data_IF_918591100733
#
_entry.id   IF_918591100733
#
_cell.length_a   1.000
_cell.length_b   1.000
_cell.length_c   1.000
_cell.angle_alpha   90.00
_cell.angle_beta   90.00
_cell.angle_gamma   90.00
#
_symmetry.space_group_name_H-M   'P 1'
#
loop_
_entity.id
_entity.type
_entity.pdbx_description
1 polymer ?
#
# COMPACT_ATOMS: atom_id res chain seq x y z
N UNK A 1 -25.02 26.15 2.49
CA UNK A 1 -23.95 25.97 1.79
C UNK A 1 -23.02 24.82 1.80
N UNK A 2 -22.91 23.61 0.92
CA UNK A 2 -21.73 24.29 -0.11
C UNK A 2 -21.30 22.51 0.09
N UNK A 3 -20.78 21.69 -0.98
CA UNK A 3 -20.21 22.08 -2.34
C UNK A 3 -20.84 20.75 -2.60
N UNK A 4 -21.96 20.44 -3.96
CA UNK A 4 -21.88 19.61 -4.23
C UNK A 4 -21.00 19.17 -5.26
N UNK A 5 -19.95 18.27 -5.32
CA UNK A 5 -19.54 17.44 -6.11
C UNK A 5 -18.37 18.21 -7.48
N UNK A 6 -17.64 18.74 -7.40
CA UNK A 6 -16.26 19.27 -8.03
C UNK A 6 -15.87 17.94 -8.46
N UNK A 7 -16.41 17.28 -10.08
CA UNK A 7 -15.86 16.57 -10.71
C UNK A 7 -14.82 16.97 -11.28
N UNK A 8 -13.88 16.41 -10.83
CA UNK A 8 -12.39 16.44 -12.23
C UNK A 8 -12.31 15.38 -12.63
N UNK A 9 -12.38 16.20 -14.12
CA UNK A 9 -12.23 15.62 -15.67
C UNK A 9 -10.53 15.97 -15.80
N UNK A 10 -10.06 14.83 -16.19
CA UNK A 10 -8.51 14.97 -16.81
C UNK A 10 -8.68 13.82 -18.14
N UNK A 11 -7.82 14.52 -19.19
CA UNK A 11 -7.57 14.20 -20.22
C UNK A 11 -6.32 13.33 -20.41
N UNK A 12 -5.67 12.04 -19.76
CA UNK A 12 -4.59 11.76 -20.12
C UNK A 12 -4.33 11.48 -21.28
N UNK A 13 -2.47 10.88 -21.02
CA UNK A 13 -2.40 10.30 -22.49
C UNK A 13 -2.73 9.26 -22.67
N UNK A 14 -2.51 8.65 -23.70
CA UNK A 14 -2.93 7.61 -24.67
C UNK A 14 -1.79 6.21 -24.11
N UNK A 15 -0.60 6.40 -24.03
CA UNK A 15 0.74 6.31 -24.56
C UNK A 15 0.47 5.00 -23.41
N UNK A 16 0.95 3.65 -23.27
CA UNK A 16 1.05 2.75 -21.96
C UNK A 16 2.23 2.84 -21.58
N UNK A 17 2.52 3.38 -20.41
CA UNK A 17 3.59 2.72 -19.52
C UNK A 17 3.37 1.77 -18.57
N UNK A 18 5.14 1.43 -18.39
CA UNK A 18 5.64 0.26 -17.35
C UNK A 18 5.58 1.06 -16.07
N UNK A 19 5.04 0.97 -15.05
CA UNK A 19 5.41 1.72 -13.37
C UNK A 19 6.50 0.54 -13.00
N UNK A 20 7.15 1.32 -12.27
CA UNK A 20 8.92 1.25 -11.73
C UNK A 20 8.93 0.67 -10.38
N UNK A 21 7.27 0.56 -9.78
CA UNK A 21 6.34 0.24 -8.91
C UNK A 21 5.22 -0.02 -8.58
N UNK A 22 4.86 -1.16 -7.84
CA UNK A 22 3.44 -1.41 -6.95
C UNK A 22 3.45 -0.85 -6.00
N UNK A 23 3.26 0.14 -5.44
CA UNK A 23 3.04 0.47 -4.37
C UNK A 23 1.97 0.46 -3.44
N UNK A 24 2.21 -0.71 -2.33
CA UNK A 24 1.15 -1.00 -1.44
C UNK A 24 1.46 -0.16 -0.27
N UNK A 25 0.45 0.89 0.21
CA UNK A 25 0.58 2.06 0.96
C UNK A 25 -0.62 1.88 1.97
N UNK A 26 -0.55 2.36 3.17
CA UNK A 26 -1.59 3.07 4.29
C UNK A 26 -2.11 4.00 3.93
N UNK A 27 -3.49 4.13 4.21
CA UNK A 27 -4.60 5.14 3.47
C UNK A 27 -4.32 6.73 4.57
N UNK A 28 -3.58 6.21 5.83
CA UNK A 28 -3.17 7.19 6.73
C UNK A 28 -2.59 8.44 6.30
N UNK A 29 -3.04 9.69 6.25
CA UNK A 29 -2.31 10.82 5.99
C UNK A 29 -1.63 11.30 6.33
N UNK A 30 -1.00 10.63 7.45
CA UNK A 30 0.34 11.22 8.36
C UNK A 30 1.47 10.89 7.37
N UNK A 31 1.25 10.09 6.54
CA UNK A 31 2.52 9.23 5.19
C UNK A 31 2.23 9.65 4.16
N UNK A 32 1.30 10.61 3.73
CA UNK A 32 1.12 11.03 2.52
C UNK A 32 2.35 11.68 2.06
N UNK A 33 2.92 12.18 2.72
CA UNK A 33 4.26 13.15 2.55
C UNK A 33 5.61 12.09 2.70
N UNK A 34 5.65 11.38 3.29
CA UNK A 34 6.50 10.03 3.31
C UNK A 34 6.69 9.49 1.85
N UNK A 35 5.07 9.46 1.60
CA UNK A 35 5.01 8.45 -0.16
C UNK A 35 5.78 9.15 -1.43
N UNK A 36 5.63 10.62 -0.92
CA UNK A 36 6.11 11.49 -1.73
C UNK A 36 7.55 11.39 -2.21
N UNK A 37 8.02 11.92 -0.98
CA UNK A 37 9.25 11.69 -0.37
C UNK A 37 9.87 10.29 -0.95
N UNK A 38 9.63 9.10 -0.48
CA UNK A 38 9.81 8.00 -0.74
C UNK A 38 9.78 7.76 -2.43
N UNK A 39 9.03 8.10 -3.26
CA UNK A 39 8.93 8.28 -4.67
C UNK A 39 9.87 8.62 -5.39
N UNK A 40 10.22 9.93 -4.89
CA UNK A 40 11.09 11.00 -5.43
C UNK A 40 12.14 10.61 -5.10
N UNK A 41 12.99 9.75 -3.98
CA UNK A 41 13.81 9.46 -3.48
C UNK A 41 14.89 8.06 -4.44
N UNK A 42 13.46 7.08 -4.63
CA UNK A 42 13.85 6.53 -5.66
C UNK A 42 14.07 6.57 -7.13
N UNK A 43 13.64 7.68 -7.60
CA UNK A 43 13.52 8.17 -8.64
C UNK A 43 12.87 7.54 -9.59
N UNK A 44 11.80 6.73 -9.18
CA UNK A 44 10.29 6.83 -9.56
C UNK A 44 9.51 7.35 -10.59
N UNK A 45 9.12 7.28 -11.90
CA UNK A 45 8.93 8.48 -12.59
C UNK A 45 6.99 7.82 -12.98
N UNK A 46 6.96 6.47 -12.95
CA UNK A 46 5.62 6.01 -12.87
C UNK A 46 5.31 5.14 -11.79
N UNK A 47 4.27 4.84 -11.28
CA UNK A 47 3.75 4.46 -10.72
C UNK A 47 2.19 3.55 -9.81
N UNK A 48 2.44 1.89 -9.69
CA UNK A 48 1.06 2.14 -9.25
C UNK A 48 0.72 2.08 -7.57
N UNK A 49 -0.09 2.74 -7.28
CA UNK A 49 -0.59 3.05 -6.07
C UNK A 49 -1.94 2.31 -5.47
N UNK A 50 -1.77 1.61 -4.64
CA UNK A 50 -2.55 0.63 -3.86
C UNK A 50 -2.78 1.40 -2.31
N UNK A 51 -3.72 1.92 -1.98
CA UNK A 51 -3.71 2.96 -0.85
C UNK A 51 -4.72 2.59 -0.40
N UNK A 52 -4.74 2.11 1.00
CA UNK A 52 -5.97 1.51 1.32
C UNK A 52 -5.50 1.02 2.91
N UNK A 53 -6.51 1.18 4.03
CA UNK A 53 -6.46 1.05 5.23
C UNK A 53 -5.56 -0.41 5.62
N UNK A 54 -4.39 -0.24 6.94
CA UNK A 54 -3.62 -0.73 7.01
C UNK A 54 -2.71 -1.10 5.77
N UNK A 55 -2.44 -1.06 4.81
CA UNK A 55 -1.24 -1.24 3.64
C UNK A 55 -1.34 -2.26 3.89
N UNK A 56 0.09 -2.69 3.85
CA UNK A 56 0.49 -4.56 4.06
C UNK A 56 0.25 -5.31 4.88
N UNK A 57 -0.55 -4.64 5.83
CA UNK A 57 -1.44 -5.74 7.05
C UNK A 57 -2.42 -6.44 6.14
N UNK A 58 -2.83 -5.51 5.45
CA UNK A 58 -4.46 -6.46 5.35
C UNK A 58 -3.83 -7.47 3.67
N UNK A 59 -2.30 -7.53 3.63
CA UNK A 59 -2.15 -8.22 2.68
C UNK A 59 -1.16 -9.83 3.49
N UNK A 60 -0.96 -9.15 4.70
CA UNK A 60 -0.35 -10.66 5.67
C UNK A 60 -1.50 -10.92 6.53
N UNK A 61 -1.98 -10.08 7.30
CA UNK A 61 -3.09 -10.87 8.10
C UNK A 61 -4.50 -9.99 8.36
N UNK A 62 -5.34 -9.89 7.45
CA UNK A 62 -6.54 -9.60 6.96
C UNK A 62 -7.55 -9.51 7.83
N UNK A 63 -8.65 -8.51 7.97
CA UNK A 63 -9.85 -9.34 8.52
C UNK A 63 -10.23 -10.24 8.25
N UNK A 64 -10.43 -10.51 6.97
CA UNK A 64 -10.85 -11.47 5.69
C UNK A 64 -10.42 -12.09 4.53
N UNK A 65 -10.17 -13.03 4.64
CA UNK A 65 -9.71 -13.14 3.36
C UNK A 65 -9.86 -12.98 2.65
N UNK A 66 -10.83 -12.04 1.92
CA UNK A 66 -11.09 -11.03 0.62
C UNK A 66 -10.47 -10.24 0.40
N UNK A 67 -9.96 -9.58 1.21
CA UNK A 67 -8.90 -8.37 1.60
C UNK A 67 -7.69 -8.54 1.17
N UNK A 68 -7.52 -9.86 1.50
CA UNK A 68 -5.95 -10.05 1.50
C UNK A 68 -6.10 -10.34 -0.27
N UNK A 69 -7.38 -11.44 -0.90
CA UNK A 69 -6.90 -11.51 -2.30
C UNK A 69 -7.46 -10.08 -3.19
N UNK A 70 -8.03 -9.63 -2.70
CA UNK A 70 -8.19 -7.67 -3.33
C UNK A 70 -7.37 -7.41 -3.57
N UNK A 71 -5.77 -7.28 -2.65
CA UNK A 71 -4.84 -6.80 -2.29
C UNK A 71 -4.02 -7.61 -3.63
N UNK A 72 -3.44 -8.91 -3.57
CA UNK A 72 -3.08 -9.44 -4.42
C UNK A 72 -3.77 -9.47 -5.80
N UNK A 73 -5.07 -8.79 -6.26
CA UNK A 73 -5.42 -8.87 -7.57
C UNK A 73 -4.62 -8.05 -7.91
N UNK A 74 -4.97 -6.54 -7.12
CA UNK A 74 -3.95 -5.21 -7.70
C UNK A 74 -2.70 -5.62 -7.99
N UNK A 75 -2.04 -6.11 -7.16
CA UNK A 75 -0.52 -6.32 -7.42
C UNK A 75 -0.50 -7.17 -9.06
N UNK A 76 -0.91 -8.25 -9.18
CA UNK A 76 -1.13 -8.92 -10.31
C UNK A 76 -1.96 -8.06 -11.35
N UNK A 77 -2.64 -7.24 -11.31
CA UNK A 77 -3.07 -6.52 -12.61
C UNK A 77 -1.89 -5.47 -12.77
N UNK A 78 -0.86 -4.91 -11.51
CA UNK A 78 0.12 -3.92 -12.02
C UNK A 78 0.83 -4.77 -12.89
N UNK A 79 1.73 -5.86 -12.48
CA UNK A 79 2.23 -6.97 -13.18
C UNK A 79 1.80 -6.81 -14.57
N UNK A 80 0.33 -7.61 -14.68
CA UNK A 80 0.41 -7.95 -15.79
C UNK A 80 -0.28 -6.79 -16.79
N UNK A 81 -0.51 -5.54 -16.39
CA UNK A 81 -0.76 -4.55 -17.76
C UNK A 81 0.90 -3.74 -17.29
N UNK A 82 1.01 -2.93 -16.29
CA UNK A 82 2.03 -2.22 -16.16
C UNK A 82 3.44 -2.85 -16.50
N UNK A 83 3.56 -3.83 -15.89
CA UNK A 83 5.16 -4.72 -16.51
C UNK A 83 6.08 -4.46 -15.10
N UNK A 84 5.11 -4.04 -13.92
CA UNK A 84 5.85 -3.88 -12.58
C UNK A 84 6.40 -4.78 -12.36
N UNK A 85 7.84 -4.60 -11.93
CA UNK A 85 8.94 -5.17 -11.52
C UNK A 85 9.17 -5.34 -9.82
N UNK A 86 8.68 -4.19 -9.23
CA UNK A 86 9.04 -4.16 -7.73
C UNK A 86 7.62 -3.84 -7.27
N UNK A 87 7.68 -4.49 -6.37
CA UNK A 87 6.35 -4.40 -5.10
C UNK A 87 7.09 -4.13 -3.61
N UNK A 88 6.71 -2.57 -3.44
CA UNK A 88 6.85 -2.32 -1.99
C UNK A 88 5.82 -2.50 -1.21
N UNK A 89 6.07 -2.69 -0.02
CA UNK A 89 5.13 -2.79 1.39
C UNK A 89 5.33 -2.56 2.51
N UNK A 90 4.26 -0.92 2.82
CA UNK A 90 4.19 -0.23 4.08
C UNK A 90 3.32 -0.22 5.40
N UNK A 91 3.85 -0.91 5.95
CA UNK A 91 2.99 -0.88 7.39
C UNK A 91 3.63 0.43 7.86
N UNK A 92 3.25 0.76 9.59
CA UNK A 92 3.42 2.30 10.08
C UNK A 92 3.09 1.58 11.61
N UNK A 93 3.57 2.36 12.57
CA UNK A 93 3.52 2.22 14.22
C UNK A 93 2.25 3.38 14.46
N UNK A 94 1.61 3.45 14.96
CA UNK A 94 0.06 3.67 15.59
C UNK A 94 -1.10 3.38 14.82
N UNK A 95 -1.18 2.41 13.54
CA UNK A 95 -2.24 2.13 12.69
C UNK A 95 -3.28 1.90 13.36
N UNK A 96 -4.47 2.37 12.88
CA UNK A 96 -5.65 1.42 13.18
C UNK A 96 -5.65 0.42 12.94
N UNK A 97 -5.23 -0.15 11.60
CA UNK A 97 -5.78 -1.66 11.94
C UNK A 97 -5.10 -2.79 12.05
N UNK A 98 -3.78 -2.02 13.15
CA UNK A 98 -3.68 -2.65 14.64
C UNK A 98 -3.97 -2.74 15.91
N UNK A 99 -4.80 -1.43 15.69
CA UNK A 99 -5.44 -0.83 16.45
C UNK A 99 -5.35 0.42 17.52
N UNK A 100 -4.01 0.47 16.83
CA UNK A 100 -3.21 1.76 17.45
C UNK A 100 -2.73 1.45 18.74
N UNK A 101 -1.74 2.40 19.27
CA UNK A 101 -0.51 1.80 19.81
C UNK A 101 -0.74 1.71 21.32
N UNK A 102 -2.34 1.95 21.75
CA UNK A 102 -3.33 1.50 22.89
C UNK A 102 -3.09 -0.14 22.79
N UNK A 103 -3.00 -0.72 21.49
CA UNK A 103 -3.10 -2.44 21.13
C UNK A 103 -1.53 -3.19 21.71
N UNK A 104 -0.96 -2.14 21.97
CA UNK A 104 0.58 -3.15 22.01
C UNK A 104 0.79 -2.57 23.64
N UNK A 105 1.53 -3.70 24.25
CA UNK A 105 2.60 -3.83 25.58
C UNK A 105 3.88 -2.41 25.51
N UNK A 106 4.11 -2.42 24.51
CA UNK A 106 5.41 -1.77 24.15
C UNK A 106 5.61 -0.89 22.93
N UNK A 107 5.95 -0.10 22.56
CA UNK A 107 6.85 0.03 20.79
C UNK A 107 7.85 -0.64 20.26
N UNK A 108 8.37 -1.67 21.16
CA UNK A 108 8.77 -2.86 20.49
C UNK A 108 8.06 -4.24 19.91
N UNK A 109 6.85 -4.18 20.65
CA UNK A 109 6.34 -4.99 20.29
C UNK A 109 5.32 -4.67 19.11
N UNK A 110 5.08 -3.65 19.02
CA UNK A 110 4.25 -2.89 17.82
C UNK A 110 5.47 -3.45 16.49
N UNK A 111 6.75 -2.53 16.82
CA UNK A 111 7.66 -2.62 15.38
C UNK A 111 7.72 -4.19 15.36
N UNK A 112 8.12 -5.22 16.49
CA UNK A 112 8.08 -6.98 16.10
C UNK A 112 6.60 -7.42 15.07
N UNK A 113 5.23 -7.25 15.66
CA UNK A 113 4.28 -7.77 14.93
C UNK A 113 4.49 -6.73 13.67
N UNK A 114 4.87 -5.36 13.45
CA UNK A 114 5.24 -4.92 11.87
C UNK A 114 5.61 -5.86 11.09
N UNK A 115 6.90 -6.12 11.29
CA UNK A 115 8.13 -6.87 11.22
C UNK A 115 7.79 -8.40 10.88
N UNK A 116 7.07 -9.14 11.23
CA UNK A 116 6.60 -10.41 11.59
C UNK A 116 5.47 -10.09 10.12
N UNK A 117 4.37 -9.20 10.06
CA UNK A 117 3.54 -8.71 9.06
C UNK A 117 4.28 -8.74 7.68
N UNK A 118 5.50 -7.82 7.81
CA UNK A 118 5.50 -7.72 7.10
C UNK A 118 6.82 -8.67 6.09
N UNK A 119 6.97 -9.64 6.39
CA UNK A 119 7.99 -10.83 6.21
C UNK A 119 6.90 -11.86 5.62
N UNK A 120 5.63 -12.08 6.78
CA UNK A 120 4.59 -12.55 6.26
C UNK A 120 3.93 -11.99 4.89
N UNK A 121 3.51 -10.80 4.29
CA UNK A 121 3.67 -10.31 3.66
C UNK A 121 4.37 -10.80 1.66
N UNK A 122 5.83 -10.57 2.38
CA UNK A 122 7.01 -10.85 1.60
C UNK A 122 6.75 -12.51 0.89
N UNK A 123 6.35 -13.10 2.10
CA UNK A 123 6.24 -14.37 1.75
C UNK A 123 4.90 -14.93 0.76
N UNK A 124 3.80 -14.18 0.85
CA UNK A 124 3.03 -14.42 0.31
C UNK A 124 2.78 -14.48 -1.23
N UNK A 125 3.69 -13.21 -1.41
CA UNK A 125 3.54 -12.85 -2.49
C UNK A 125 4.75 -13.50 -3.78
N UNK A 126 5.97 -14.31 -2.57
CA UNK A 126 7.02 -14.85 -3.15
C UNK A 126 6.12 -16.25 -4.05
N UNK A 127 5.27 -16.47 -3.22
CA UNK A 127 4.80 -18.20 -3.14
C UNK A 127 3.18 -18.04 -4.08
N UNK A 128 2.81 -17.06 -4.83
CA UNK A 128 1.43 -16.80 -5.53
C UNK A 128 2.05 -15.97 -6.69
#
# INVERSE_FOLDING_TARGET
MEEQNKILAYKSPKEHYTADACIVWCFDDRFTGLLEEFVKSRGYKNYDLVKIAGGAKTLASPENEADRLFVLKQIRISINLHGTKHVILMCHEDCGAYGGKASFTSDSEELERINNDLKEADHILKNN
#
